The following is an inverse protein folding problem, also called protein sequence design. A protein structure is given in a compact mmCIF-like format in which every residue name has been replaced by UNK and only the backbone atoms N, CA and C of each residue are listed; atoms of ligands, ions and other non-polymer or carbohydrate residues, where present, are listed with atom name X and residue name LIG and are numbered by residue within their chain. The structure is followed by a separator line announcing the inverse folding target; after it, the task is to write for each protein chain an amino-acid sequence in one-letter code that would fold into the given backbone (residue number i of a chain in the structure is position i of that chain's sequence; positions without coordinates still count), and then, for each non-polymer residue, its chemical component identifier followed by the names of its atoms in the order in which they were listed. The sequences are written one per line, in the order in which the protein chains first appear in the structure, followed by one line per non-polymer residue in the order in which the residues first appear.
data_IF_828477564957
#
_entry.id   IF_828477564957
#
_cell.length_a   1.000
_cell.length_b   1.000
_cell.length_c   1.000
_cell.angle_alpha   90.00
_cell.angle_beta   90.00
_cell.angle_gamma   90.00
#
_symmetry.space_group_name_H-M   'P 1'
#
loop_
_entity.id
_entity.type
_entity.pdbx_description
1 polymer ?
#
# COMPACT_ATOMS: atom_id res chain seq x y z
N UNK A 1 -7.39 -17.22 5.61
CA UNK A 1 -7.21 -16.89 4.39
C UNK A 1 -8.11 -15.70 3.30
N UNK A 2 -7.62 -14.91 2.89
CA UNK A 2 -8.55 -13.65 2.53
C UNK A 2 -8.88 -14.29 0.60
N UNK A 3 -7.85 -14.79 0.84
CA UNK A 3 -7.81 -14.75 -0.93
C UNK A 3 -8.87 -15.73 -1.63
N UNK A 4 -9.64 -16.70 -0.80
CA UNK A 4 -10.83 -17.34 -0.61
C UNK A 4 -11.99 -17.17 -0.08
N UNK A 5 -11.82 -15.84 0.67
CA UNK A 5 -12.94 -15.14 1.25
C UNK A 5 -13.91 -14.92 -0.15
N UNK A 6 -15.26 -14.38 0.22
CA UNK A 6 -16.11 -13.32 -0.50
C UNK A 6 -15.83 -12.52 0.04
N UNK A 7 -16.39 -10.81 -0.50
CA UNK A 7 -16.42 -10.04 -0.27
C UNK A 7 -17.08 -9.36 1.17
N UNK A 8 -18.37 -10.47 1.02
CA UNK A 8 -19.35 -9.98 2.12
C UNK A 8 -18.66 -10.88 3.18
N UNK A 9 -18.14 -11.74 3.25
CA UNK A 9 -17.16 -12.55 4.50
C UNK A 9 -15.83 -11.63 5.04
N UNK A 10 -15.25 -10.96 4.26
CA UNK A 10 -14.05 -10.00 4.55
C UNK A 10 -14.78 -8.99 5.48
N UNK A 11 -15.77 -8.54 5.05
CA UNK A 11 -16.36 -6.84 5.49
C UNK A 11 -17.02 -7.71 7.06
N UNK A 12 -17.70 -8.54 7.07
CA UNK A 12 -17.89 -8.83 8.23
C UNK A 12 -17.21 -9.75 9.47
N UNK A 13 -15.68 -10.13 8.84
CA UNK A 13 -15.10 -10.06 9.54
C UNK A 13 -14.24 -8.84 10.63
N UNK A 14 -14.04 -7.80 9.51
CA UNK A 14 -13.39 -6.56 9.48
C UNK A 14 -14.57 -5.62 11.02
N UNK A 15 -15.81 -6.04 11.04
CA UNK A 15 -17.07 -5.24 11.60
C UNK A 15 -17.46 -6.15 12.84
N UNK A 16 -16.94 -7.17 13.07
CA UNK A 16 -16.82 -8.48 13.82
C UNK A 16 -16.13 -7.61 15.03
N UNK A 17 -17.29 -8.07 17.29
CA UNK A 17 -16.71 -7.50 17.81
C UNK A 17 -15.50 -8.17 18.34
N UNK A 18 -14.65 -8.52 17.87
CA UNK A 18 -13.18 -9.66 18.31
C UNK A 18 -12.21 -8.25 17.65
N UNK A 19 -11.48 -7.81 18.75
CA UNK A 19 -10.09 -7.04 18.43
C UNK A 19 -9.47 -8.06 17.68
N UNK A 20 -10.18 -8.10 16.37
CA UNK A 20 -8.62 -8.42 15.44
C UNK A 20 -7.79 -7.42 15.18
N UNK A 21 -6.61 -7.78 14.71
CA UNK A 21 -6.05 -6.39 14.22
C UNK A 21 -6.34 -6.24 12.98
N UNK A 22 -7.45 -5.30 12.21
CA UNK A 22 -8.14 -5.08 11.45
C UNK A 22 -7.59 -4.15 10.71
N UNK A 23 -6.27 -2.95 11.09
CA UNK A 23 -5.67 -1.99 10.77
C UNK A 23 -5.04 -2.44 9.75
N UNK A 24 -4.13 -3.14 9.64
CA UNK A 24 -2.73 -3.25 8.64
C UNK A 24 -3.39 -4.58 7.44
N UNK A 25 -4.51 -5.33 7.91
CA UNK A 25 -5.40 -6.27 6.85
C UNK A 25 -5.78 -5.47 6.43
N UNK A 26 -7.12 -4.21 6.44
CA UNK A 26 -7.51 -3.48 6.04
C UNK A 26 -6.52 -2.80 4.82
N UNK A 27 -5.39 -2.32 5.45
CA UNK A 27 -4.67 -0.86 4.88
C UNK A 27 -4.34 -1.51 3.36
N UNK A 28 -3.57 -3.48 3.88
CA UNK A 28 -3.08 -4.15 2.67
C UNK A 28 -4.14 -4.24 1.15
N UNK A 29 -5.24 -4.76 2.11
CA UNK A 29 -6.69 -4.99 1.28
C UNK A 29 -6.89 -4.07 0.29
N UNK A 30 -6.96 -2.10 0.85
CA UNK A 30 -6.67 -1.50 0.46
C UNK A 30 -5.59 -1.18 -0.95
N UNK A 31 -5.00 -1.07 -0.07
CA UNK A 31 -4.03 -1.32 -1.53
C UNK A 31 -3.42 -2.06 -2.50
N UNK A 32 -4.22 -3.59 -2.19
CA UNK A 32 -4.50 -4.34 -3.01
C UNK A 32 -5.56 -4.16 -4.61
N UNK A 33 -6.43 -3.74 -4.57
CA UNK A 33 -7.69 -2.92 -5.05
C UNK A 33 -6.94 -1.93 -5.64
N UNK A 34 -6.51 -1.01 -5.31
CA UNK A 34 -5.97 -0.21 -5.92
C UNK A 34 -4.92 -0.27 -6.96
N UNK A 35 -3.91 -1.46 -6.24
CA UNK A 35 -3.17 -2.09 -7.29
C UNK A 35 -3.55 -2.97 -8.41
N UNK A 36 -4.74 -3.74 -8.19
CA UNK A 36 -5.48 -3.99 -9.22
C UNK A 36 -6.64 -3.45 -10.01
N UNK A 37 -6.87 -2.14 -9.58
CA UNK A 37 -7.31 -1.09 -10.48
C UNK A 37 -6.34 -0.54 -11.58
N UNK A 38 -5.09 -0.24 -11.48
CA UNK A 38 -3.79 0.31 -11.34
C UNK A 38 -3.44 -0.50 -12.89
N UNK A 39 -3.66 -1.76 -12.66
CA UNK A 39 -3.40 -2.81 -13.58
C UNK A 39 -3.89 -3.27 -14.59
N UNK A 40 -5.39 -3.29 -13.98
CA UNK A 40 -6.43 -2.96 -15.15
C UNK A 40 -6.25 -1.71 -16.32
N UNK A 41 -6.01 -0.77 -15.68
CA UNK A 41 -5.83 0.69 -16.30
C UNK A 41 -4.44 0.58 -17.55
N UNK A 42 -3.61 -0.64 -16.77
CA UNK A 42 -2.23 -0.61 -17.66
C UNK A 42 -2.63 -1.34 -18.53
N UNK A 43 -3.50 -2.34 -18.52
CA UNK A 43 -3.66 -3.56 -19.75
C UNK A 43 -4.44 -2.76 -20.41
N UNK A 44 -5.48 -2.39 -20.00
CA UNK A 44 -6.00 -1.63 -21.10
C UNK A 44 -6.06 -0.88 -22.23
N UNK A 45 -4.59 0.26 -21.70
CA UNK A 45 -4.08 1.06 -22.28
C UNK A 45 -3.39 0.03 -23.34
N UNK A 46 -2.53 -0.52 -22.52
CA UNK A 46 -1.84 -1.84 -23.96
C UNK A 46 -2.21 -1.82 -24.77
N UNK A 47 -3.42 -2.42 -24.23
CA UNK A 47 -4.52 -3.29 -25.55
C UNK A 47 -4.81 -2.32 -26.66
N UNK A 48 -4.85 -1.22 -26.31
CA UNK A 48 -5.75 -0.25 -27.50
C UNK A 48 -4.88 0.80 -27.78
N UNK A 49 -3.29 1.37 -27.60
CA UNK A 49 -2.58 1.86 -27.69
C UNK A 49 -2.56 2.06 -29.09
N UNK A 50 -2.66 2.75 -29.91
CA UNK A 50 -1.75 3.00 -31.06
C UNK A 50 -0.27 3.55 -30.93
N UNK A 51 0.29 3.73 -30.10
CA UNK A 51 0.95 5.04 -29.74
C UNK A 51 2.29 4.19 -29.09
N UNK A 52 3.10 3.93 -29.44
CA UNK A 52 4.41 2.76 -28.77
C UNK A 52 5.44 3.46 -27.97
N UNK A 53 5.45 5.06 -27.94
CA UNK A 53 6.49 5.88 -27.07
C UNK A 53 6.62 5.54 -25.55
N UNK A 54 5.17 5.16 -25.08
CA UNK A 54 5.27 4.83 -23.77
C UNK A 54 4.89 3.50 -23.20
N UNK A 55 5.01 2.05 -24.26
CA UNK A 55 4.74 0.71 -24.13
C UNK A 55 5.56 -0.04 -23.42
N UNK A 56 6.80 -0.28 -23.24
CA UNK A 56 7.51 -0.27 -22.56
C UNK A 56 7.54 -0.03 -21.06
N UNK A 57 7.35 1.35 -20.50
CA UNK A 57 6.86 1.99 -19.56
C UNK A 57 5.79 1.89 -18.61
N UNK A 58 4.48 0.83 -19.67
CA UNK A 58 3.39 1.09 -19.22
C UNK A 58 3.34 -0.75 -19.02
N UNK A 59 4.25 -1.51 -19.96
CA UNK A 59 4.32 -2.47 -19.12
C UNK A 59 5.22 -2.74 -17.73
N UNK A 60 6.00 -2.03 -17.98
CA UNK A 60 6.35 -2.43 -16.14
C UNK A 60 5.72 -1.92 -14.97
N UNK A 61 4.83 -1.17 -15.30
CA UNK A 61 3.84 -0.58 -14.36
C UNK A 61 3.17 -1.43 -14.33
N UNK A 62 2.38 -2.26 -15.39
CA UNK A 62 2.00 -3.14 -15.12
C UNK A 62 1.94 -4.65 -14.52
N UNK A 63 3.44 -5.01 -14.67
CA UNK A 63 4.00 -6.04 -13.89
C UNK A 63 4.22 -5.97 -12.94
N UNK A 64 4.66 -4.69 -12.17
CA UNK A 64 4.73 -3.80 -11.05
C UNK A 64 3.46 -4.13 -9.91
N UNK A 65 2.71 -3.43 -10.95
CA UNK A 65 1.06 -3.79 -10.31
C UNK A 65 0.43 -4.60 -9.87
N UNK A 66 0.65 -6.05 -10.98
CA UNK A 66 0.10 -7.05 -10.59
C UNK A 66 1.00 -8.14 -9.28
N UNK A 67 2.59 -8.00 -9.20
CA UNK A 67 3.06 -8.26 -8.03
C UNK A 67 2.89 -7.47 -7.10
N UNK A 68 2.96 -6.48 -6.61
CA UNK A 68 2.63 -6.04 -5.72
C UNK A 68 0.88 -6.23 -4.85
N UNK A 69 -0.14 -6.14 -6.21
CA UNK A 69 -1.36 -7.05 -5.68
C UNK A 69 -1.11 -8.00 -4.92
N UNK A 70 -0.89 -9.10 -5.92
CA UNK A 70 -0.45 -10.97 -4.46
C UNK A 70 -0.01 -10.30 -3.75
N UNK A 71 1.55 -9.60 -3.51
CA UNK A 71 1.90 -9.50 -2.25
C UNK A 71 1.22 -8.31 -0.88
N UNK A 72 0.33 -7.62 -1.31
CA UNK A 72 -0.95 -7.22 -0.41
C UNK A 72 -1.25 -8.03 0.18
N UNK A 73 -2.09 -8.94 -1.00
CA UNK A 73 -2.93 -9.91 -0.63
C UNK A 73 -1.87 -10.85 0.49
N UNK A 74 -1.09 -10.96 0.60
CA UNK A 74 -0.35 -11.99 1.48
C UNK A 74 -0.38 -11.80 2.90
N UNK A 75 -0.07 -9.96 2.79
CA UNK A 75 0.13 -9.63 3.82
C UNK A 75 -1.05 -9.00 4.73
N UNK A 76 -2.20 -8.76 4.02
CA UNK A 76 -3.58 -8.58 4.55
C UNK A 76 -3.52 -10.39 5.61
N UNK A 77 -3.08 -11.28 4.78
CA UNK A 77 -3.42 -12.48 6.01
C UNK A 77 -2.23 -12.61 6.88
N UNK A 78 -1.25 -12.27 6.81
CA UNK A 78 -0.24 -12.01 7.89
C UNK A 78 -0.05 -11.20 8.77
N UNK A 79 -0.96 -9.98 8.79
CA UNK A 79 -0.89 -8.73 9.48
C UNK A 79 -1.71 -9.06 10.82
N UNK A 80 -2.64 -9.83 10.62
CA UNK A 80 -3.23 -10.52 12.53
C UNK A 80 -2.37 -10.93 12.94
N UNK A 81 -1.12 -12.14 12.99
CA UNK A 81 -0.07 -12.54 13.13
C UNK A 81 0.61 -11.97 14.38
N UNK A 82 1.19 -10.72 13.64
CA UNK A 82 2.10 -9.96 14.16
C UNK A 82 1.69 -9.14 15.34
N UNK A 83 0.10 -8.94 15.36
CA UNK A 83 -0.40 -8.37 16.80
C UNK A 83 -0.39 -9.68 17.39
N UNK A 84 -1.58 -10.54 17.23
CA UNK A 84 -1.44 -11.81 18.63
C UNK A 84 -0.24 -11.75 19.05
N UNK A 85 0.91 -12.53 18.64
CA UNK A 85 2.08 -12.55 18.93
C UNK A 85 2.55 -11.28 19.98
N UNK A 86 2.50 -9.99 19.49
CA UNK A 86 2.98 -8.86 20.28
C UNK A 86 2.13 -8.90 22.08
N UNK A 87 0.78 -9.17 21.73
CA UNK A 87 -0.17 -9.21 22.92
C UNK A 87 0.27 -10.23 23.77
N UNK A 88 0.62 -11.17 23.60
CA UNK A 88 1.29 -12.84 24.14
C UNK A 88 2.37 -12.72 24.72
N UNK A 89 3.58 -11.41 24.59
CA UNK A 89 4.48 -11.40 25.05
C UNK A 89 4.49 -10.51 26.11
N UNK A 90 5.44 -10.83 26.93
CA UNK A 90 5.38 -9.77 28.42
C UNK A 90 6.59 -8.54 27.78
N UNK A 91 6.58 -7.81 28.76
CA UNK A 91 7.82 -6.29 28.63
C UNK A 91 9.20 -7.08 28.60
N UNK A 92 9.89 -6.60 27.66
CA UNK A 92 11.57 -6.67 27.59
C UNK A 92 11.55 -7.48 25.97
N UNK A 93 12.73 -7.82 26.63
CA UNK A 93 13.47 -8.18 24.63
C UNK A 93 13.16 -8.42 23.60
N UNK A 94 11.89 -9.52 23.78
CA UNK A 94 11.67 -10.56 23.19
C UNK A 94 10.22 -9.40 22.29
N UNK A 95 9.78 -9.16 23.28
CA UNK A 95 8.98 -7.85 22.92
C UNK A 95 9.19 -6.97 21.82
N UNK A 96 10.45 -6.22 22.22
CA UNK A 96 11.13 -5.53 21.17
C UNK A 96 11.37 -6.50 20.18
N UNK A 97 12.06 -7.01 19.90
CA UNK A 97 11.82 -7.86 18.84
C UNK A 97 10.66 -8.35 17.60
N UNK A 98 9.75 -8.12 18.56
CA UNK A 98 8.55 -8.78 17.74
C UNK A 98 7.90 -7.22 17.42
N UNK A 99 7.92 -6.33 18.05
CA UNK A 99 7.45 -4.94 17.92
C UNK A 99 8.51 -4.31 16.36
N UNK A 100 9.93 -4.81 16.40
CA UNK A 100 10.13 -4.53 15.39
C UNK A 100 10.03 -5.27 14.10
N UNK A 101 9.83 -6.37 14.14
CA UNK A 101 9.36 -6.86 13.01
C UNK A 101 8.06 -6.50 12.07
N UNK A 102 7.23 -6.44 13.11
CA UNK A 102 5.90 -5.47 13.22
C UNK A 102 5.74 -4.35 12.66
N UNK A 103 6.76 -3.85 12.71
CA UNK A 103 7.40 -2.19 12.45
C UNK A 103 7.80 -2.49 10.71
N UNK A 104 8.18 -3.46 10.69
CA UNK A 104 9.15 -3.88 9.27
C UNK A 104 8.20 -4.49 8.36
N UNK A 105 7.36 -5.02 9.13
CA UNK A 105 6.13 -5.40 8.27
C UNK A 105 5.07 -4.05 7.47
N UNK A 106 5.01 -3.85 8.78
CA UNK A 106 3.53 -2.34 8.36
C UNK A 106 4.22 -1.82 7.02
N UNK A 107 6.06 -1.53 7.28
CA UNK A 107 6.93 -0.87 6.86
C UNK A 107 6.64 -0.91 5.06
N UNK A 108 7.22 -2.45 4.99
CA UNK A 108 6.58 -3.26 3.53
C UNK A 108 5.19 -2.46 3.16
N UNK A 109 4.38 -2.67 3.88
CA UNK A 109 3.14 -2.23 3.33
C UNK A 109 3.07 -0.87 2.92
N UNK A 110 3.74 -0.14 3.64
CA UNK A 110 3.67 1.53 3.23
C UNK A 110 4.44 1.48 1.96
N UNK A 111 5.45 1.06 1.52
CA UNK A 111 6.75 0.66 0.58
C UNK A 111 5.78 -0.02 -0.48
N UNK A 112 4.90 -0.46 -0.68
CA UNK A 112 4.02 -1.38 -1.54
C UNK A 112 3.00 -0.46 -2.12
N UNK A 113 2.54 0.13 -1.15
CA UNK A 113 1.68 1.24 -1.52
C UNK A 113 1.78 2.45 -1.92
N UNK A 114 3.20 3.10 -1.20
CA UNK A 114 3.85 4.14 -2.26
C UNK A 114 4.28 3.43 -3.80
N UNK A 115 4.94 2.72 -3.90
CA UNK A 115 4.79 1.96 -5.32
C UNK A 115 3.92 2.15 -6.31
N UNK A 116 2.59 1.94 -5.85
CA UNK A 116 1.37 1.73 -6.85
C UNK A 116 1.04 2.80 -6.94
N UNK A 117 1.02 3.95 -5.84
CA UNK A 117 1.21 5.32 -6.59
C UNK A 117 2.09 5.92 -7.51
N UNK A 118 3.07 5.82 -7.80
CA UNK A 118 4.33 5.71 -8.47
C UNK A 118 3.67 5.13 -10.16
N UNK A 119 3.45 3.87 -10.02
CA UNK A 119 2.85 3.41 -11.10
C UNK A 119 1.66 4.00 -11.87
N UNK A 120 0.57 4.33 -10.98
CA UNK A 120 -0.60 5.17 -11.30
C UNK A 120 -0.22 5.97 -11.30
N UNK A 121 0.24 6.71 -10.86
CA UNK A 121 1.22 8.63 -11.65
C UNK A 121 1.50 8.40 -12.93
N UNK A 122 2.58 7.04 -13.06
CA UNK A 122 3.04 7.07 -14.51
C UNK A 122 1.63 6.69 -15.73
N UNK A 123 0.72 6.22 -15.11
CA UNK A 123 -0.44 5.76 -16.27
C UNK A 123 -1.41 6.92 -16.28
N UNK A 124 -1.37 8.02 -15.05
CA UNK A 124 -1.73 8.98 -15.62
C UNK A 124 -1.70 9.84 -16.42
N UNK A 125 0.18 10.01 -16.42
CA UNK A 125 0.54 10.67 -17.31
C UNK A 125 0.83 10.00 -18.91
N UNK A 126 0.69 8.80 -18.50
CA UNK A 126 0.95 8.56 -20.53
C UNK A 126 -0.05 7.46 -20.41
N UNK A 127 -0.44 6.95 -19.81
CA UNK A 127 -2.27 6.07 -20.14
C UNK A 127 -3.03 6.74 -21.30
N UNK A 128 -4.30 5.93 -21.25
CA UNK A 128 -5.41 6.05 -22.01
C UNK A 128 -5.71 7.38 -21.78
N UNK A 129 -6.49 8.67 -22.20
CA UNK A 129 -6.88 9.82 -21.59
C UNK A 129 -7.95 9.34 -20.60
N UNK A 130 -8.90 8.75 -21.19
CA UNK A 130 -10.20 8.01 -21.34
C UNK A 130 -10.13 7.28 -19.91
N UNK A 131 -8.88 6.42 -19.11
CA UNK A 131 -8.60 6.12 -18.05
C UNK A 131 -8.16 7.28 -16.83
N UNK A 132 -7.59 8.54 -17.34
CA UNK A 132 -7.42 9.44 -16.50
C UNK A 132 -8.00 9.49 -15.10
N UNK A 133 -9.04 10.12 -15.02
CA UNK A 133 -10.05 9.53 -14.10
C UNK A 133 -9.93 8.02 -12.89
N UNK A 134 -9.80 7.32 -13.62
CA UNK A 134 -9.63 6.00 -13.05
C UNK A 134 -8.34 5.76 -12.09
N UNK A 135 -7.34 6.41 -13.05
CA UNK A 135 -5.52 6.80 -12.75
C UNK A 135 -5.27 7.48 -11.33
N UNK A 136 -6.30 8.49 -11.50
CA UNK A 136 -6.23 9.46 -10.46
C UNK A 136 -6.80 8.93 -9.37
N UNK A 137 -7.86 8.16 -8.68
CA UNK A 137 -8.18 7.53 -8.04
C UNK A 137 -7.77 6.45 -7.03
N UNK A 138 -7.12 5.98 -8.52
CA UNK A 138 -6.19 4.69 -7.88
C UNK A 138 -4.69 5.70 -6.95
N UNK A 139 -4.16 6.68 -7.51
CA UNK A 139 -3.41 7.15 -7.19
C UNK A 139 -3.70 7.97 -5.48
N UNK A 140 -4.74 8.52 -5.40
CA UNK A 140 -5.91 9.13 -4.37
C UNK A 140 -5.50 7.28 -2.93
N UNK A 141 -5.98 6.25 -3.16
CA UNK A 141 -6.35 5.07 -2.97
C UNK A 141 -5.14 4.59 -2.35
N UNK A 142 -3.84 4.77 -3.04
CA UNK A 142 -2.66 4.05 -3.08
C UNK A 142 -1.92 5.14 -1.84
N UNK A 143 -2.45 6.54 -1.65
CA UNK A 143 -1.63 7.20 -0.71
C UNK A 143 -2.46 6.76 0.67
N UNK A 144 -3.76 6.64 0.45
CA UNK A 144 -4.78 6.71 1.75
C UNK A 144 -3.87 5.42 2.44
N UNK A 145 -3.55 4.19 1.48
CA UNK A 145 -2.84 3.01 2.21
C UNK A 145 -1.66 3.19 2.66
N UNK A 146 -0.83 4.16 1.55
CA UNK A 146 0.58 4.36 1.91
C UNK A 146 0.44 4.80 3.35
N UNK A 147 -0.51 5.95 3.59
CA UNK A 147 -0.35 6.61 4.85
C UNK A 147 -0.96 6.24 6.15
N UNK A 148 -2.28 5.44 6.09
CA UNK A 148 -2.80 4.18 7.00
C UNK A 148 -1.54 3.17 7.34
N UNK A 149 -0.56 2.56 6.66
CA UNK A 149 0.58 1.45 7.12
C UNK A 149 1.60 2.43 7.55
N UNK A 150 2.11 3.70 7.02
CA UNK A 150 2.89 4.43 8.06
C UNK A 150 2.24 5.06 9.57
N UNK A 151 1.01 4.74 10.04
CA UNK A 151 0.43 5.20 11.00
C UNK A 151 1.05 4.33 11.87
N UNK A 152 0.71 2.42 11.43
CA UNK A 152 1.02 1.37 11.94
C UNK A 152 2.30 1.11 11.92
N UNK A 153 3.40 1.67 11.19
CA UNK A 153 4.95 1.83 11.29
C UNK A 153 5.40 2.72 12.57
N UNK A 154 4.94 3.97 12.52
CA UNK A 154 5.05 4.81 13.68
C UNK A 154 4.65 4.05 15.47
N UNK A 155 3.23 3.31 15.26
CA UNK A 155 2.83 2.86 16.33
C UNK A 155 3.70 2.13 17.31
N UNK A 156 4.58 1.09 15.93
CA UNK A 156 5.31 0.07 16.52
C UNK A 156 6.56 0.44 16.74
N UNK A 157 7.18 1.75 16.04
CA UNK A 157 8.62 1.94 16.73
C UNK A 157 8.46 3.33 17.39
N UNK A 158 7.54 3.33 18.17
CA UNK A 158 7.22 4.18 19.67
C UNK A 158 7.55 3.39 20.37
N UNK A 159 7.54 2.23 20.56
CA UNK A 159 7.76 1.16 21.83
C UNK A 159 8.61 0.63 21.77
N UNK A 160 9.61 0.76 20.45
CA UNK A 160 10.98 0.48 20.70
C UNK A 160 12.43 1.22 21.27
N UNK A 161 13.51 1.09 21.65
CA UNK A 161 14.41 1.84 21.89
C UNK A 161 15.36 2.10 20.58
N UNK A 162 15.71 3.35 20.67
CA UNK A 162 16.36 4.24 19.64
C UNK A 162 17.37 3.40 19.13
N UNK A 163 17.81 3.83 17.68
CA UNK A 163 18.88 3.12 17.02
C UNK A 163 18.83 3.29 15.74
N UNK A 164 19.91 2.82 14.89
CA UNK A 164 20.03 3.19 13.12
C UNK A 164 18.74 2.54 12.51
N UNK A 165 18.56 1.28 12.94
CA UNK A 165 16.97 0.54 12.59
C UNK A 165 15.65 1.68 12.48
N UNK A 166 15.65 2.08 13.34
CA UNK A 166 14.40 3.03 13.84
C UNK A 166 14.79 4.10 13.02
N UNK A 167 15.88 4.87 12.84
CA UNK A 167 16.27 5.70 12.31
C UNK A 167 15.69 5.96 11.06
N UNK A 168 16.07 4.72 10.09
CA UNK A 168 16.26 4.58 8.70
C UNK A 168 14.69 4.70 8.56
N UNK A 169 13.84 3.42 8.92
CA UNK A 169 12.72 3.26 8.54
C UNK A 169 11.83 4.78 8.87
N UNK A 170 12.33 5.32 10.02
CA UNK A 170 11.54 7.04 9.96
C UNK A 170 12.01 7.78 8.42
N UNK A 171 13.20 7.63 8.12
CA UNK A 171 13.32 8.55 7.32
C UNK A 171 12.87 8.00 5.73
N UNK A 172 13.12 6.77 5.76
CA UNK A 172 12.37 6.25 4.44
C UNK A 172 10.75 6.70 4.41
N UNK A 173 9.97 6.37 5.35
CA UNK A 173 8.58 6.88 5.47
C UNK A 173 8.31 8.53 5.41
N UNK A 174 9.01 9.22 5.63
CA UNK A 174 8.98 10.30 5.35
C UNK A 174 9.42 11.09 3.61
N UNK A 175 10.45 10.12 3.59
CA UNK A 175 10.53 10.26 2.24
C UNK A 175 9.55 9.51 1.30
N UNK A 176 8.81 8.73 1.76
CA UNK A 176 7.89 8.29 1.17
C UNK A 176 6.64 9.00 1.11
N UNK A 177 6.42 9.89 2.61
CA UNK A 177 5.24 11.13 2.52
C UNK A 177 5.32 11.91 1.61
N UNK A 178 6.47 12.62 1.88
CA UNK A 178 7.17 13.87 1.02
C UNK A 178 7.27 13.59 -0.53
N UNK A 179 7.01 12.45 -1.14
CA UNK A 179 6.99 12.82 -3.00
C UNK A 179 5.56 12.06 -3.32
N UNK A 180 4.99 11.33 -2.61
CA UNK A 180 3.99 11.18 -2.55
C UNK A 180 2.47 12.04 -2.26
N UNK A 181 3.01 13.31 -1.35
CA UNK A 181 2.21 14.48 -1.10
C UNK A 181 2.57 15.33 -2.62
N UNK A 182 3.63 15.17 -3.23
CA UNK A 182 4.20 16.16 -4.10
C UNK A 182 3.40 15.72 -5.61
N UNK A 183 3.48 14.03 -5.85
CA UNK A 183 2.44 13.46 -6.75
C UNK A 183 0.84 14.16 -6.52
N UNK A 184 0.47 14.13 -5.14
CA UNK A 184 -0.76 14.28 -5.39
C UNK A 184 -1.14 15.61 -5.60
N UNK A 185 -0.40 16.55 -5.48
CA UNK A 185 -0.61 18.43 -5.56
C UNK A 185 -0.73 18.13 -7.39
N UNK A 186 0.61 17.85 -7.77
CA UNK A 186 0.72 17.99 -9.22
C UNK A 186 -1.10 17.20 -9.91
N UNK A 187 -1.52 15.79 -9.38
CA UNK A 187 -2.61 15.82 -10.03
C UNK A 187 -3.68 16.36 -9.48
N UNK A 188 -3.92 17.34 -8.42
CA UNK A 188 -4.91 18.88 -7.87
C UNK A 188 -5.05 19.86 -8.40
N UNK A 189 -3.82 20.12 -9.19
CA UNK A 189 -3.63 21.60 -10.56
C UNK A 189 -4.09 21.20 -11.40
N UNK A 190 -4.01 19.90 -12.08
CA UNK A 190 -5.11 19.51 -13.43
C UNK A 190 -6.43 19.66 -13.22
N UNK A 191 -7.30 19.61 -11.84
CA UNK A 191 -8.34 19.73 -11.75
C UNK A 191 -9.02 21.42 -11.69
N UNK A 192 -7.91 22.08 -12.07
CA UNK A 192 -8.62 24.01 -11.68
C UNK A 192 -8.35 24.13 -13.23
N UNK A 193 -9.51 23.92 -14.05
CA UNK A 193 -9.56 24.27 -15.45
C UNK A 193 -11.33 24.84 -15.50
#
# INVERSE_FOLDING_TARGET
MYKKKSFEEILNEISSAKPAPAGGTVTALVGALASALGYMIANYTISVSKNKNYENTLEISMENLIDIKEKLIEYSEESSKYTERIENINKGHEREKALKRAALFSFNIAKACYNILKNCFTLYKYGDPVLKPEAKITCYMAWAAMSSAIISVKANLEEISNGEEKENLLNDTIEFQNEANSLLEELKEEMGS
#
